data_IF_656819553942
#
_entry.id   IF_656819553942
#
_cell.length_a   1.000
_cell.length_b   1.000
_cell.length_c   1.000
_cell.angle_alpha   90.00
_cell.angle_beta   90.00
_cell.angle_gamma   90.00
#
_symmetry.space_group_name_H-M   'P 1'
#
loop_
_entity.id
_entity.type
_entity.pdbx_description
1 polymer ?
#
# COMPACT_ATOMS: atom_id res chain seq x y z
N UNK A 1 -0.66 -14.89 -13.60
CA UNK A 1 -0.63 -15.48 -12.45
C UNK A 1 -1.93 -16.26 -11.58
N UNK A 2 -2.90 -16.49 -12.47
CA UNK A 2 -3.72 -17.31 -11.76
C UNK A 2 -3.83 -18.71 -11.61
N UNK A 3 -2.62 -19.56 -12.61
CA UNK A 3 -1.95 -21.22 -12.31
C UNK A 3 -0.92 -20.98 -11.58
N UNK A 4 -0.26 -19.51 -11.28
CA UNK A 4 0.74 -19.62 -9.62
C UNK A 4 0.13 -19.63 -8.63
N UNK A 5 -0.77 -18.90 -8.48
CA UNK A 5 -1.75 -19.06 -7.14
C UNK A 5 -2.61 -20.44 -6.94
N UNK A 6 -3.03 -21.14 -8.35
CA UNK A 6 -3.43 -22.45 -7.99
C UNK A 6 -2.29 -23.48 -7.25
N UNK A 7 -1.56 -23.35 -7.60
CA UNK A 7 -0.09 -23.94 -7.85
C UNK A 7 0.67 -23.61 -6.08
N UNK A 8 0.05 -22.33 -5.79
CA UNK A 8 0.94 -21.68 -4.40
C UNK A 8 -0.16 -22.14 -3.25
N UNK A 9 -1.80 -22.91 -3.87
CA UNK A 9 -2.99 -22.68 -2.50
C UNK A 9 -3.87 -21.44 -2.77
N UNK A 10 -2.92 -20.38 -3.23
CA UNK A 10 -3.66 -18.95 -3.07
C UNK A 10 -4.97 -18.28 -3.76
N UNK A 11 -6.08 -18.81 -3.40
CA UNK A 11 -7.64 -18.28 -4.10
C UNK A 11 -7.52 -16.67 -4.58
N UNK A 12 -8.01 -16.45 -5.68
CA UNK A 12 -8.14 -15.12 -6.20
C UNK A 12 -7.14 -14.18 -6.52
N UNK A 13 -5.67 -14.54 -7.25
CA UNK A 13 -4.98 -14.48 -7.32
C UNK A 13 -5.08 -13.66 -9.08
N UNK A 14 -4.85 -12.47 -8.72
CA UNK A 14 -4.89 -11.48 -9.75
C UNK A 14 -4.40 -9.83 -9.97
N UNK A 15 -3.67 -9.44 -11.04
CA UNK A 15 -2.94 -8.29 -11.31
C UNK A 15 -3.02 -6.91 -10.48
N UNK A 16 -4.03 -6.55 -9.99
CA UNK A 16 -5.02 -5.69 -9.32
C UNK A 16 -4.46 -5.91 -7.78
N UNK A 17 -5.08 -7.81 -7.32
CA UNK A 17 -4.54 -7.72 -5.91
C UNK A 17 -3.12 -7.78 -5.34
N UNK A 18 -2.12 -7.54 -6.52
CA UNK A 18 -0.57 -7.96 -6.04
C UNK A 18 -0.45 -6.57 -6.00
N UNK A 19 -1.46 -5.71 -6.60
CA UNK A 19 -1.31 -3.77 -6.59
C UNK A 19 -1.49 -3.42 -5.32
N UNK A 20 -2.32 -3.90 -4.83
CA UNK A 20 -3.16 -3.58 -3.52
C UNK A 20 -2.72 -4.05 -1.89
N UNK A 21 -2.02 -5.31 -1.80
CA UNK A 21 -0.95 -5.76 -1.29
C UNK A 21 0.15 -5.17 -1.43
N UNK A 22 1.07 -4.40 -2.04
CA UNK A 22 2.07 -3.60 -2.03
C UNK A 22 1.90 -2.45 -1.77
N UNK A 23 0.74 -1.73 -2.10
CA UNK A 23 0.20 -0.41 -1.59
C UNK A 23 -0.21 -0.39 -0.06
N UNK A 24 -0.67 -1.07 0.19
CA UNK A 24 -1.04 -1.85 1.55
C UNK A 24 0.25 -1.87 2.64
N UNK A 25 1.20 -2.31 1.85
CA UNK A 25 2.62 -3.10 3.16
C UNK A 25 3.30 -1.74 3.14
N UNK A 26 3.71 -0.77 1.71
CA UNK A 26 4.29 0.11 1.91
C UNK A 26 3.81 1.16 2.97
N UNK A 27 2.55 1.16 3.00
CA UNK A 27 1.72 2.29 3.57
C UNK A 27 1.66 1.76 5.14
N UNK A 28 1.11 0.28 5.69
CA UNK A 28 1.58 0.22 6.88
C UNK A 28 3.73 0.15 7.33
N UNK A 29 4.68 0.43 6.25
CA UNK A 29 5.48 0.76 6.57
C UNK A 29 5.65 2.33 6.81
N UNK A 30 4.70 3.11 7.12
CA UNK A 30 4.68 4.30 7.05
C UNK A 30 5.55 4.89 5.64
N UNK A 31 5.59 4.27 4.66
CA UNK A 31 6.29 5.04 3.49
C UNK A 31 5.17 6.39 2.99
N UNK A 32 5.53 7.43 2.66
CA UNK A 32 4.89 8.35 1.99
C UNK A 32 4.29 7.86 1.49
N UNK A 33 3.08 8.83 1.16
CA UNK A 33 1.73 8.54 0.11
C UNK A 33 1.99 8.90 -1.66
N UNK A 34 3.24 10.03 -1.71
CA UNK A 34 3.59 10.46 -2.51
C UNK A 34 4.58 9.69 -3.22
N UNK A 35 5.55 9.01 -2.25
CA UNK A 35 6.24 7.72 -3.06
C UNK A 35 5.54 6.31 -2.91
N UNK A 36 4.96 6.01 -2.68
CA UNK A 36 3.68 4.81 -2.87
C UNK A 36 3.08 5.35 -4.37
N UNK A 37 2.76 6.71 -4.48
CA UNK A 37 1.83 7.30 -5.84
C UNK A 37 3.04 6.32 -6.99
N UNK A 38 4.11 7.09 -6.91
CA UNK A 38 5.63 7.26 -7.78
C UNK A 38 5.87 5.76 -7.97
N UNK A 39 5.88 4.75 -6.96
CA UNK A 39 6.25 3.58 -7.13
C UNK A 39 5.09 2.55 -7.95
N UNK A 40 3.63 3.23 -7.79
CA UNK A 40 2.54 2.64 -8.37
C UNK A 40 1.96 3.17 -9.47
N UNK A 41 3.21 4.20 -10.03
CA UNK A 41 2.64 5.18 -11.44
C UNK A 41 1.32 6.00 -11.26
N UNK A 42 0.75 5.80 -10.30
CA UNK A 42 -0.70 6.64 -10.12
C UNK A 42 -0.30 8.16 -10.23
N UNK A 43 -0.95 8.61 -11.39
CA UNK A 43 -1.41 10.38 -11.86
C UNK A 43 -1.74 10.89 -10.65
N UNK A 44 -2.97 10.31 -10.13
CA UNK A 44 -3.53 10.97 -9.44
C UNK A 44 -4.11 10.57 -7.94
N UNK A 45 -3.09 11.27 -7.11
CA UNK A 45 -3.13 10.64 -5.65
C UNK A 45 -4.27 10.46 -4.65
N UNK A 46 -5.51 10.45 -5.38
CA UNK A 46 -6.68 10.25 -4.73
C UNK A 46 -7.40 8.74 -5.28
N UNK A 47 -6.19 7.86 -6.58
CA UNK A 47 -6.05 6.63 -6.99
C UNK A 47 -5.42 5.74 -5.74
N UNK A 48 -4.67 6.69 -4.74
CA UNK A 48 -3.59 5.53 -3.63
C UNK A 48 -3.79 5.95 -2.30
N UNK A 49 -4.86 7.26 -2.30
CA UNK A 49 -5.56 7.18 -0.85
C UNK A 49 -6.36 6.46 -0.56
N UNK A 50 -7.13 5.46 -1.21
CA UNK A 50 -7.87 3.83 -1.29
C UNK A 50 -6.87 3.14 -0.22
N UNK A 51 -5.34 2.98 -0.18
CA UNK A 51 -4.58 2.57 0.81
C UNK A 51 -4.34 2.72 2.15
N UNK A 52 -4.89 4.43 2.40
CA UNK A 52 -4.46 4.61 3.81
C UNK A 52 -5.36 4.03 4.77
N UNK A 53 -5.07 3.54 5.54
CA UNK A 53 -5.73 3.72 7.24
C UNK A 53 -5.11 4.88 7.78
N UNK A 54 -6.10 5.53 8.36
CA UNK A 54 -5.11 6.32 9.35
C UNK A 54 -5.44 5.71 10.61
N UNK A 55 -4.54 4.64 11.13
CA UNK A 55 -4.88 4.57 12.50
C UNK A 55 -3.68 5.76 13.56
N UNK A 56 -4.00 5.64 14.63
CA UNK A 56 -3.63 6.30 15.62
C UNK A 56 -2.25 6.34 15.97
N UNK A 57 -1.70 4.88 15.70
CA UNK A 57 0.04 5.22 16.07
C UNK A 57 0.69 4.98 14.64
N UNK A 58 0.08 5.72 13.58
CA UNK A 58 0.91 5.90 12.20
C UNK A 58 0.69 7.19 12.43
N UNK A 59 -0.46 8.03 12.95
CA UNK A 59 -0.05 9.33 13.17
C UNK A 59 1.06 9.77 13.93
N UNK A 60 1.24 9.55 15.44
CA UNK A 60 1.48 9.38 16.32
C UNK A 60 3.37 9.54 16.16
N UNK A 61 3.63 8.38 15.34
CA UNK A 61 4.93 7.87 14.55
C UNK A 61 5.42 8.98 13.54
N UNK A 62 4.30 9.56 12.57
CA UNK A 62 5.06 10.65 11.69
C UNK A 62 5.06 12.05 12.40
N UNK A 63 3.98 12.66 13.56
CA UNK A 63 3.95 13.42 14.46
C UNK A 63 5.51 13.32 15.27
N UNK A 64 6.27 12.82 15.80
CA UNK A 64 7.27 12.30 16.36
C UNK A 64 8.42 12.47 15.08
N UNK A 65 8.33 11.89 14.28
CA UNK A 65 9.12 12.31 13.18
C UNK A 65 9.47 13.26 12.71
N UNK A 66 8.29 13.95 12.87
CA UNK A 66 8.47 15.74 12.27
C UNK A 66 8.86 16.24 13.41
N UNK A 67 9.05 16.26 14.07
CA UNK A 67 9.12 17.21 15.62
C UNK A 67 10.96 16.91 16.29
N UNK A 68 11.17 15.66 15.96
CA UNK A 68 12.39 15.36 16.24
C UNK A 68 13.47 16.04 15.05
#
# INVERSE_FOLDING_TARGET
VKRLGMKAGVDNVHPHRFRRTLATDLVKKNVPIQEVAEILGHADLRTTQVYVCLDQESVKYHYNKAIA
#
